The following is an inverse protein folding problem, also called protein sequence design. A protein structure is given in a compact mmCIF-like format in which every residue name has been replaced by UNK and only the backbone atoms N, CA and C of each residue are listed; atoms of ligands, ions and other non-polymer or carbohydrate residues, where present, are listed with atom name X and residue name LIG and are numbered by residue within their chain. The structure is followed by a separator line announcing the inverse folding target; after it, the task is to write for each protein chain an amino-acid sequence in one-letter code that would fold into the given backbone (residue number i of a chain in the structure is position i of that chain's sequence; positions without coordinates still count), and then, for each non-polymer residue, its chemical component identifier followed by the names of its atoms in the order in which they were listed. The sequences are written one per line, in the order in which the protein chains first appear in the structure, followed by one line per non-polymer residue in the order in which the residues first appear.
data_IF_325407706273
#
_entry.id   IF_325407706273
#
_cell.length_a   1.000
_cell.length_b   1.000
_cell.length_c   1.000
_cell.angle_alpha   90.00
_cell.angle_beta   90.00
_cell.angle_gamma   90.00
#
_symmetry.space_group_name_H-M   'P 1'
#
loop_
_entity.id
_entity.type
_entity.pdbx_description
1 polymer ?
#
# COMPACT_ATOMS: atom_id res chain seq x y z
N UNK A 1 201.12 -84.55 35.40
CA UNK A 1 199.82 -83.82 35.67
C UNK A 1 199.11 -83.11 35.22
N UNK A 2 198.80 -83.29 34.27
CA UNK A 2 198.24 -82.67 32.64
C UNK A 2 196.96 -82.77 32.19
N UNK A 3 196.37 -83.79 32.59
CA UNK A 3 195.69 -84.88 31.64
C UNK A 3 194.35 -84.94 32.80
N UNK A 4 193.96 -84.12 33.81
CA UNK A 4 192.97 -83.89 34.73
C UNK A 4 192.01 -83.11 34.47
N UNK A 5 192.75 -81.70 33.66
CA UNK A 5 192.52 -81.01 33.45
C UNK A 5 190.86 -80.69 31.72
N UNK A 6 191.80 -81.47 31.21
CA UNK A 6 191.27 -81.80 29.97
C UNK A 6 190.09 -82.25 29.53
N UNK A 7 189.10 -83.37 30.75
CA UNK A 7 188.42 -83.97 30.69
C UNK A 7 187.45 -83.09 31.60
N UNK A 8 187.75 -82.16 32.41
CA UNK A 8 186.78 -81.63 33.12
C UNK A 8 185.97 -80.49 32.31
N UNK A 9 186.98 -80.37 31.43
CA UNK A 9 186.57 -78.93 30.28
C UNK A 9 185.75 -79.35 29.33
N UNK A 10 185.69 -80.62 28.87
CA UNK A 10 184.65 -81.57 28.16
C UNK A 10 184.00 -81.85 28.52
N UNK A 11 182.96 -82.20 29.83
CA UNK A 11 182.10 -82.81 30.46
C UNK A 11 181.11 -81.73 30.35
N UNK A 12 182.12 -80.53 30.99
CA UNK A 12 181.73 -78.48 30.96
C UNK A 12 180.87 -78.20 29.41
N UNK A 13 181.60 -78.15 28.53
CA UNK A 13 181.36 -77.95 27.36
C UNK A 13 180.38 -79.10 26.89
N UNK A 14 179.77 -79.99 26.76
CA UNK A 14 178.53 -80.74 26.75
C UNK A 14 177.46 -80.22 27.64
N UNK A 15 177.38 -79.92 28.82
CA UNK A 15 177.00 -79.73 29.61
C UNK A 15 176.14 -78.10 29.32
N UNK A 16 177.39 -77.45 28.91
CA UNK A 16 176.74 -76.07 28.50
C UNK A 16 176.31 -76.01 27.15
N UNK A 17 176.35 -76.79 26.25
CA UNK A 17 175.77 -77.27 25.29
C UNK A 17 174.37 -77.61 25.33
N UNK A 18 174.50 -78.65 25.89
CA UNK A 18 173.16 -79.01 26.60
C UNK A 18 171.80 -78.17 27.30
N UNK A 19 172.75 -76.94 28.05
CA UNK A 19 171.87 -75.81 28.66
C UNK A 19 171.59 -75.13 27.34
N UNK A 20 172.60 -74.68 26.21
CA UNK A 20 172.41 -74.11 25.31
C UNK A 20 171.20 -74.15 24.85
N UNK A 21 171.35 -75.50 23.87
CA UNK A 21 170.05 -75.83 23.08
C UNK A 21 168.75 -76.33 24.25
N UNK A 22 168.94 -76.44 25.50
CA UNK A 22 167.76 -76.33 26.49
C UNK A 22 166.82 -75.09 26.41
N UNK A 23 168.00 -73.71 26.48
CA UNK A 23 167.62 -72.38 26.66
C UNK A 23 167.72 -71.92 25.35
N UNK A 24 167.74 -72.45 24.23
CA UNK A 24 167.36 -72.52 22.46
C UNK A 24 165.93 -72.98 22.72
N UNK A 25 165.40 -73.62 22.96
CA UNK A 25 164.37 -74.65 23.12
C UNK A 25 163.36 -73.77 23.91
N UNK A 26 163.57 -73.27 25.12
CA UNK A 26 162.64 -72.15 25.48
C UNK A 26 162.79 -71.23 25.26
N UNK A 27 164.21 -70.46 24.81
CA UNK A 27 163.62 -69.11 23.78
C UNK A 27 162.74 -69.19 22.58
N UNK A 28 162.58 -70.32 21.95
CA UNK A 28 161.76 -70.69 21.04
C UNK A 28 160.23 -70.83 21.21
N UNK A 29 160.29 -71.45 22.27
CA UNK A 29 158.57 -71.61 22.82
C UNK A 29 157.98 -70.35 23.95
N UNK A 30 158.77 -69.44 23.88
CA UNK A 30 158.56 -67.83 24.84
C UNK A 30 158.69 -66.91 23.15
N UNK A 31 159.10 -67.25 22.77
CA UNK A 31 159.06 -66.38 20.81
C UNK A 31 157.84 -66.58 20.49
N UNK A 32 157.89 -67.99 20.47
CA UNK A 32 156.03 -68.66 19.95
C UNK A 32 154.89 -68.03 20.40
N UNK A 33 155.25 -68.46 21.93
CA UNK A 33 154.16 -67.62 22.90
C UNK A 33 153.88 -66.05 23.02
N UNK A 34 155.35 -65.42 22.73
CA UNK A 34 155.06 -63.96 22.28
C UNK A 34 154.87 -63.52 21.06
N UNK A 35 154.74 -64.67 19.77
CA UNK A 35 154.33 -64.01 18.68
C UNK A 35 152.94 -64.15 18.83
N UNK A 36 152.21 -65.38 19.27
CA UNK A 36 150.41 -65.60 19.67
C UNK A 36 149.89 -64.64 20.68
N UNK A 37 150.77 -64.45 21.18
CA UNK A 37 150.24 -62.91 22.02
C UNK A 37 149.72 -61.88 22.00
N UNK A 38 151.39 -61.60 20.84
CA UNK A 38 150.95 -60.58 20.12
C UNK A 38 149.99 -60.52 18.65
N UNK A 39 149.73 -62.06 18.44
CA UNK A 39 148.17 -61.79 17.13
C UNK A 39 147.21 -61.70 18.00
N UNK A 40 146.97 -62.12 19.65
CA UNK A 40 145.86 -62.24 20.12
C UNK A 40 145.75 -60.50 20.49
N UNK A 41 146.59 -59.96 20.71
CA UNK A 41 147.33 -58.34 21.07
C UNK A 41 146.42 -57.39 20.03
N UNK A 42 146.93 -57.67 18.94
CA UNK A 42 146.40 -56.96 17.15
C UNK A 42 144.46 -57.15 17.40
N UNK A 43 144.51 -58.82 17.31
CA UNK A 43 142.68 -58.72 17.54
C UNK A 43 141.85 -58.28 18.17
N UNK A 44 142.33 -58.35 19.29
CA UNK A 44 141.75 -57.46 20.22
C UNK A 44 141.38 -56.68 20.30
N UNK A 45 142.71 -55.58 19.87
CA UNK A 45 142.72 -53.68 19.05
C UNK A 45 141.77 -53.43 18.37
N UNK A 46 141.97 -54.58 17.33
CA UNK A 46 141.32 -54.11 16.39
C UNK A 46 139.77 -54.65 16.65
N UNK A 47 139.42 -55.03 17.33
CA UNK A 47 137.82 -55.42 18.03
C UNK A 47 137.53 -54.59 18.61
N UNK A 48 138.45 -53.58 19.39
CA UNK A 48 138.25 -52.44 20.63
C UNK A 48 137.76 -51.38 19.75
N UNK A 49 138.82 -51.31 18.35
CA UNK A 49 138.91 -50.02 17.18
C UNK A 49 137.43 -50.09 16.99
N UNK A 50 137.05 -51.56 16.46
CA UNK A 50 135.50 -51.53 15.43
C UNK A 50 134.44 -51.40 16.99
N UNK A 51 134.64 -51.62 17.93
CA UNK A 51 133.72 -51.12 19.15
C UNK A 51 133.57 -49.97 19.48
N UNK A 52 134.63 -48.93 19.67
CA UNK A 52 134.59 -47.82 19.48
C UNK A 52 134.12 -46.91 18.22
N UNK A 53 134.17 -47.24 16.98
CA UNK A 53 133.50 -47.17 16.10
C UNK A 53 131.83 -47.03 16.19
N UNK A 54 131.57 -48.73 16.31
CA UNK A 54 129.91 -48.63 16.32
C UNK A 54 129.36 -47.83 17.39
N UNK A 55 130.29 -47.74 18.79
CA UNK A 55 130.01 -46.53 20.00
C UNK A 55 130.00 -45.52 19.51
N UNK A 56 130.58 -44.77 18.49
CA UNK A 56 130.50 -43.45 18.19
C UNK A 56 129.46 -43.13 17.22
N UNK A 57 129.62 -43.96 16.48
CA UNK A 57 128.44 -44.24 15.35
C UNK A 57 126.73 -44.39 16.09
N UNK A 58 126.64 -45.75 16.85
CA UNK A 58 125.39 -45.47 17.94
C UNK A 58 125.24 -43.73 18.74
N UNK A 59 126.66 -43.09 19.11
CA UNK A 59 125.86 -42.09 19.95
C UNK A 59 125.27 -41.00 18.93
N UNK A 60 125.90 -40.97 17.68
CA UNK A 60 125.46 -40.28 16.74
C UNK A 60 124.07 -40.45 16.31
N UNK A 61 123.51 -41.05 16.69
CA UNK A 61 122.35 -41.83 15.84
C UNK A 61 121.44 -41.89 17.15
N UNK A 62 121.77 -41.84 18.27
CA UNK A 62 120.74 -42.06 19.20
C UNK A 62 120.82 -39.86 19.03
N UNK A 63 121.63 -38.99 19.42
CA UNK A 63 121.38 -37.57 19.45
C UNK A 63 120.33 -37.21 17.98
N UNK A 64 120.63 -37.77 16.70
CA UNK A 64 119.31 -37.24 15.73
C UNK A 64 118.12 -37.92 15.90
N UNK A 65 118.06 -39.21 16.53
CA UNK A 65 116.80 -39.36 17.31
C UNK A 65 116.29 -38.41 18.52
N UNK A 66 117.35 -38.04 19.35
CA UNK A 66 116.60 -37.12 20.23
C UNK A 66 116.00 -35.99 19.94
N UNK A 67 116.62 -35.26 18.48
CA UNK A 67 116.44 -33.99 18.41
C UNK A 67 114.98 -34.36 17.10
N UNK A 68 115.01 -35.26 16.62
CA UNK A 68 113.56 -35.89 15.92
C UNK A 68 112.86 -35.85 16.55
N UNK A 69 113.07 -36.71 18.41
CA UNK A 69 111.94 -36.81 19.12
C UNK A 69 111.34 -35.22 19.51
N UNK A 70 112.46 -35.03 20.10
CA UNK A 70 112.08 -33.11 20.05
C UNK A 70 111.04 -32.57 19.23
N UNK A 71 111.99 -32.59 17.97
CA UNK A 71 110.69 -31.76 16.67
C UNK A 71 109.44 -32.50 16.67
N UNK A 72 109.44 -33.67 16.66
CA UNK A 72 107.99 -34.40 16.47
C UNK A 72 107.19 -33.84 17.76
N UNK A 73 107.80 -34.10 19.74
CA UNK A 73 106.92 -33.63 20.00
C UNK A 73 106.74 -32.07 20.70
N UNK A 74 107.46 -31.36 19.10
CA UNK A 74 107.02 -29.93 19.43
C UNK A 74 105.90 -29.59 18.21
N UNK A 75 105.54 -30.50 17.38
CA UNK A 75 104.72 -30.88 16.57
C UNK A 75 103.36 -31.04 17.54
N UNK A 76 103.56 -32.07 18.07
CA UNK A 76 102.62 -32.67 19.04
C UNK A 76 101.82 -31.74 19.77
N UNK A 77 102.66 -31.02 20.51
CA UNK A 77 101.94 -29.68 21.44
C UNK A 77 101.33 -28.82 20.36
N UNK A 78 101.64 -28.60 18.96
CA UNK A 78 101.11 -27.54 18.39
C UNK A 78 99.55 -28.19 17.95
N UNK A 79 99.76 -29.66 17.44
CA UNK A 79 98.51 -30.11 16.82
C UNK A 79 97.66 -30.29 18.34
N UNK A 80 97.90 -30.73 19.34
CA UNK A 80 96.72 -30.63 20.79
C UNK A 80 96.18 -29.42 21.15
N UNK A 81 97.26 -28.09 20.67
CA UNK A 81 96.72 -26.82 20.94
C UNK A 81 95.59 -26.21 20.20
N UNK A 82 96.10 -26.67 18.78
CA UNK A 82 94.90 -26.15 17.41
C UNK A 82 93.47 -27.43 17.96
N UNK A 83 93.71 -28.67 18.23
CA UNK A 83 92.64 -29.54 18.19
C UNK A 83 91.85 -28.91 19.30
N UNK A 84 92.39 -28.09 20.44
CA UNK A 84 91.48 -27.83 21.70
C UNK A 84 90.84 -26.16 21.59
N UNK A 85 91.63 -25.26 20.16
CA UNK A 85 91.01 -24.34 20.03
C UNK A 85 89.87 -24.75 19.00
N UNK A 86 89.84 -25.38 17.85
CA UNK A 86 89.19 -25.69 17.12
C UNK A 86 87.32 -26.69 17.87
N UNK A 87 87.99 -27.33 19.06
CA UNK A 87 87.17 -27.85 19.84
C UNK A 87 86.43 -26.69 20.76
N UNK A 88 86.56 -25.80 21.04
CA UNK A 88 86.14 -24.57 21.52
C UNK A 88 85.09 -23.95 20.66
N UNK A 89 85.71 -23.63 19.33
CA UNK A 89 85.17 -23.08 18.22
C UNK A 89 83.75 -23.51 17.91
N UNK A 90 83.67 -25.08 18.15
CA UNK A 90 83.22 -25.70 17.41
C UNK A 90 82.02 -25.81 18.47
N UNK A 91 82.05 -25.96 19.69
CA UNK A 91 81.19 -25.56 20.72
C UNK A 91 79.92 -23.74 21.03
N UNK A 92 80.80 -23.53 20.67
CA UNK A 92 80.38 -22.19 20.48
C UNK A 92 79.68 -21.51 19.15
N UNK A 93 79.93 -22.59 18.02
CA UNK A 93 79.11 -22.58 16.77
C UNK A 93 77.85 -23.50 17.36
N UNK A 94 78.01 -24.56 17.73
CA UNK A 94 76.56 -25.31 18.28
C UNK A 94 75.77 -24.38 19.31
N UNK A 95 76.64 -23.73 20.20
CA UNK A 95 75.53 -23.16 20.87
C UNK A 95 74.54 -21.71 19.69
N UNK A 96 75.66 -21.38 19.26
CA UNK A 96 74.74 -20.17 18.49
C UNK A 96 73.58 -20.91 17.54
N UNK A 97 74.20 -21.99 17.01
CA UNK A 97 73.25 -23.03 15.69
C UNK A 97 71.67 -23.11 16.60
N UNK A 98 71.84 -23.38 17.92
CA UNK A 98 71.18 -23.82 18.64
C UNK A 98 70.04 -22.93 19.34
N UNK A 99 70.66 -21.61 19.04
CA UNK A 99 69.63 -20.46 19.56
C UNK A 99 69.31 -19.97 18.59
N UNK A 100 69.84 -19.95 17.23
CA UNK A 100 68.98 -19.76 16.46
C UNK A 100 67.88 -20.62 15.58
N UNK A 101 68.10 -21.70 15.62
CA UNK A 101 66.95 -23.03 15.67
C UNK A 101 65.82 -22.08 16.18
N UNK A 102 66.28 -22.45 17.97
CA UNK A 102 64.90 -21.25 18.85
C UNK A 102 64.10 -20.41 18.13
N UNK A 103 65.02 -19.35 17.87
CA UNK A 103 64.45 -17.95 17.35
C UNK A 103 63.69 -18.47 16.41
N UNK A 104 64.00 -19.28 15.34
CA UNK A 104 63.41 -19.46 13.99
C UNK A 104 62.17 -20.25 13.98
N UNK A 105 62.16 -20.96 15.28
CA UNK A 105 61.03 -21.83 15.68
C UNK A 105 59.86 -21.19 15.83
N UNK A 106 60.47 -19.88 16.79
CA UNK A 106 59.75 -18.88 17.72
C UNK A 106 58.99 -18.24 16.30
N UNK A 107 59.35 -17.37 15.57
CA UNK A 107 59.26 -16.70 14.46
C UNK A 107 58.30 -17.67 13.39
N UNK A 108 58.48 -18.96 13.08
CA UNK A 108 57.54 -19.40 12.29
C UNK A 108 56.41 -19.80 13.37
N UNK A 109 56.13 -20.15 14.58
CA UNK A 109 55.16 -20.17 15.34
C UNK A 109 54.10 -18.90 14.91
N UNK A 110 54.55 -17.82 15.57
CA UNK A 110 54.23 -16.38 15.38
C UNK A 110 53.67 -16.19 13.86
N UNK A 111 54.05 -16.51 13.10
CA UNK A 111 53.98 -16.43 11.77
C UNK A 111 52.41 -17.38 11.53
N UNK A 112 52.52 -18.98 12.06
CA UNK A 112 51.30 -19.65 12.05
C UNK A 112 50.17 -18.59 12.76
N UNK A 113 50.50 -18.44 14.00
CA UNK A 113 49.07 -17.78 14.71
C UNK A 113 48.72 -16.20 14.14
N UNK A 114 49.41 -15.73 13.45
CA UNK A 114 49.01 -14.46 12.69
C UNK A 114 48.66 -14.81 11.17
N UNK A 115 49.19 -16.19 10.77
CA UNK A 115 47.96 -16.90 9.85
C UNK A 115 46.44 -17.14 10.25
N UNK A 116 46.55 -17.99 11.10
CA UNK A 116 44.94 -18.17 12.00
C UNK A 116 44.33 -16.76 12.07
N UNK A 117 44.86 -16.08 13.10
CA UNK A 117 44.51 -14.64 12.90
C UNK A 117 43.64 -14.39 11.98
N UNK A 118 44.42 -13.61 10.72
CA UNK A 118 44.27 -13.29 9.47
C UNK A 118 43.11 -14.32 9.31
N UNK A 119 42.96 -15.53 8.77
CA UNK A 119 41.96 -16.27 8.41
C UNK A 119 40.84 -16.15 9.16
N UNK A 120 40.62 -16.09 10.18
CA UNK A 120 39.39 -15.37 11.28
C UNK A 120 39.04 -14.53 10.77
N UNK A 121 39.84 -13.15 10.79
CA UNK A 121 39.45 -11.52 10.73
C UNK A 121 38.88 -11.76 9.05
N UNK A 122 39.37 -12.49 7.84
CA UNK A 122 38.64 -12.33 7.04
C UNK A 122 37.35 -13.17 6.29
N UNK A 123 37.42 -14.25 7.72
CA UNK A 123 35.98 -15.04 7.41
C UNK A 123 34.66 -14.09 8.60
N UNK A 124 35.25 -13.27 9.49
CA UNK A 124 34.26 -11.94 10.68
C UNK A 124 33.86 -11.05 9.03
N UNK A 125 35.07 -10.79 8.14
CA UNK A 125 34.77 -9.35 7.14
C UNK A 125 33.79 -9.83 5.78
N UNK A 126 33.87 -12.15 5.56
CA UNK A 126 33.22 -12.50 4.77
C UNK A 126 31.73 -12.01 4.96
N UNK A 127 31.36 -12.53 6.55
CA UNK A 127 30.14 -12.76 7.53
C UNK A 127 29.18 -11.26 7.64
N UNK A 128 30.13 -10.31 7.92
CA UNK A 128 29.39 -8.87 7.89
C UNK A 128 29.64 -8.05 6.19
N UNK A 129 29.64 -8.67 5.44
CA UNK A 129 29.38 -8.52 4.36
C UNK A 129 28.21 -9.03 3.48
N UNK A 130 28.05 -10.08 4.18
CA UNK A 130 26.90 -10.91 3.90
C UNK A 130 25.68 -10.06 4.54
N UNK A 131 25.84 -10.35 5.40
CA UNK A 131 24.68 -9.28 6.40
C UNK A 131 24.28 -7.98 6.02
N UNK A 132 25.45 -6.98 5.51
CA UNK A 132 25.17 -5.98 5.11
C UNK A 132 24.41 -6.22 3.96
N UNK A 133 24.85 -7.36 2.61
CA UNK A 133 24.02 -7.27 1.56
C UNK A 133 22.41 -7.84 1.78
N UNK A 134 21.79 -8.53 2.51
CA UNK A 134 20.98 -9.10 2.96
C UNK A 134 20.23 -8.11 3.76
N UNK A 135 20.64 -7.64 4.78
CA UNK A 135 19.52 -5.93 5.20
C UNK A 135 19.53 -5.15 4.29
N UNK A 136 20.42 -5.00 3.12
CA UNK A 136 20.40 -3.48 1.79
C UNK A 136 19.46 -4.48 1.32
N UNK A 137 19.28 -5.62 0.90
CA UNK A 137 18.07 -6.07 0.26
C UNK A 137 16.97 -6.43 0.78
N UNK A 138 16.96 -6.41 1.85
CA UNK A 138 14.98 -6.43 2.66
C UNK A 138 14.88 -5.19 2.85
N UNK A 139 15.89 -4.06 2.70
CA UNK A 139 15.69 -2.49 3.10
C UNK A 139 14.67 -2.00 1.46
N UNK A 140 15.61 -2.66 0.41
CA UNK A 140 15.58 -2.26 -1.01
C UNK A 140 13.93 -2.84 -1.33
N UNK A 141 13.51 -4.08 -0.61
CA UNK A 141 12.26 -4.97 -1.26
C UNK A 141 11.01 -4.24 -0.20
N UNK A 142 11.35 -3.52 0.64
CA UNK A 142 10.45 -3.08 1.40
C UNK A 142 10.33 -1.71 1.05
N UNK A 143 10.96 -0.66 0.79
CA UNK A 143 11.01 0.50 0.13
C UNK A 143 10.65 0.08 -1.34
N UNK A 144 10.44 -0.78 -2.44
CA UNK A 144 9.31 -0.92 -3.15
C UNK A 144 8.16 -1.49 -3.09
N UNK A 145 7.68 -2.63 -1.93
CA UNK A 145 6.90 -2.60 -1.47
C UNK A 145 5.98 -1.47 -1.31
N UNK A 146 6.08 -0.08 -0.27
CA UNK A 146 5.96 1.12 0.18
C UNK A 146 5.62 1.84 -1.13
N UNK A 147 6.36 1.93 -1.91
CA UNK A 147 6.20 2.56 -3.21
C UNK A 147 5.27 1.96 -4.12
N UNK A 148 5.05 0.43 -4.08
CA UNK A 148 4.07 0.10 -4.76
C UNK A 148 2.35 0.52 -4.37
N UNK A 149 2.19 0.10 -2.89
CA UNK A 149 1.22 0.66 -1.92
C UNK A 149 1.13 2.18 -2.33
N UNK A 150 1.67 3.32 -2.45
CA UNK A 150 2.06 4.09 -2.69
C UNK A 150 1.11 4.65 -4.41
N UNK A 151 1.52 3.91 -5.11
CA UNK A 151 1.23 3.72 -6.91
C UNK A 151 -0.09 3.60 -6.67
N UNK A 152 -0.82 2.29 -5.92
CA UNK A 152 -1.98 2.11 -6.12
C UNK A 152 -3.08 2.93 -5.52
N UNK A 153 -2.80 3.41 -4.15
CA UNK A 153 -3.28 4.90 -3.62
C UNK A 153 -3.53 5.96 -4.56
N UNK A 154 -2.26 6.22 -5.30
CA UNK A 154 -2.56 7.48 -6.03
C UNK A 154 -3.60 7.36 -6.98
N UNK A 155 -3.45 6.15 -8.00
CA UNK A 155 -4.12 5.11 -9.17
C UNK A 155 -5.61 5.83 -8.56
N UNK A 156 -5.62 5.11 -7.32
CA UNK A 156 -7.42 5.12 -6.74
C UNK A 156 -7.93 6.37 -6.62
N UNK A 157 -7.05 7.26 -6.06
CA UNK A 157 -7.34 8.83 -5.99
C UNK A 157 -7.56 9.60 -6.69
N UNK A 158 -6.20 9.31 -8.14
CA UNK A 158 -7.38 9.99 -9.28
C UNK A 158 -8.40 9.40 -10.26
N UNK A 159 -9.03 8.08 -10.22
CA UNK A 159 -9.92 7.57 -10.52
C UNK A 159 -11.21 7.89 -9.97
N UNK A 160 -10.88 8.18 -8.40
CA UNK A 160 -12.09 9.02 -7.80
C UNK A 160 -12.46 10.38 -7.95
N UNK A 161 -11.06 11.30 -8.36
CA UNK A 161 -10.80 12.66 -8.82
C UNK A 161 -11.73 12.64 -9.92
N UNK A 162 -11.30 12.04 -11.29
CA UNK A 162 -11.83 11.95 -12.54
C UNK A 162 -13.33 11.46 -12.38
N UNK A 163 -13.81 10.72 -11.62
CA UNK A 163 -15.22 10.71 -11.15
C UNK A 163 -16.23 11.46 -10.81
N UNK A 164 -15.87 12.28 -9.59
CA UNK A 164 -16.00 13.53 -9.12
C UNK A 164 -16.16 14.54 -10.57
N UNK A 165 -15.21 14.63 -10.80
CA UNK A 165 -15.12 16.12 -12.30
C UNK A 165 -16.13 15.30 -13.04
N UNK A 166 -16.19 14.07 -13.12
CA UNK A 166 -17.13 14.14 -14.31
C UNK A 166 -18.73 14.15 -13.88
N UNK A 167 -19.07 13.47 -12.31
CA UNK A 167 -19.97 14.16 -11.88
C UNK A 167 -20.83 15.52 -11.82
N UNK A 168 -19.73 16.59 -11.57
CA UNK A 168 -19.33 17.74 -11.29
C UNK A 168 -20.54 18.60 -12.34
N UNK A 169 -19.42 18.33 -13.40
CA UNK A 169 -20.38 18.49 -15.28
C UNK A 169 -21.18 18.26 -15.60
N UNK A 170 -21.66 16.87 -15.44
CA UNK A 170 -23.23 16.54 -15.25
C UNK A 170 -24.28 17.16 -14.70
N UNK A 171 -23.74 17.70 -13.20
CA UNK A 171 -24.84 18.15 -12.50
C UNK A 171 -25.05 19.91 -13.61
N UNK A 172 -23.84 20.53 -13.62
CA UNK A 172 -23.64 21.64 -14.08
C UNK A 172 -24.30 21.88 -15.48
N UNK A 173 -24.42 21.11 -16.34
CA UNK A 173 -25.24 20.87 -17.40
C UNK A 173 -26.99 20.54 -17.24
N UNK A 174 -27.29 19.66 -16.14
CA UNK A 174 -28.67 19.52 -15.58
C UNK A 174 -28.37 20.90 -14.79
N UNK A 175 -28.28 21.47 -13.89
CA UNK A 175 -28.16 22.86 -13.61
C UNK A 175 -28.63 23.88 -15.02
N UNK A 176 -27.85 23.95 -15.24
CA UNK A 176 -28.47 24.97 -16.91
C UNK A 176 -29.37 24.16 -17.47
N UNK A 177 -29.91 23.34 -17.82
CA UNK A 177 -31.13 22.78 -18.39
C UNK A 177 -32.11 23.57 -17.51
N UNK A 178 -31.84 22.96 -16.35
CA UNK A 178 -33.33 23.47 -14.98
C UNK A 178 -33.49 25.00 -15.24
N UNK A 179 -32.35 25.72 -15.07
CA UNK A 179 -32.54 27.61 -15.27
C UNK A 179 -32.87 27.76 -16.60
N UNK A 180 -32.36 27.17 -17.81
CA UNK A 180 -33.46 26.82 -18.98
C UNK A 180 -34.59 27.32 -19.14
N UNK A 181 -35.25 26.01 -18.29
CA UNK A 181 -36.86 25.70 -17.99
C UNK A 181 -37.08 26.80 -17.05
N UNK A 182 -36.86 27.00 -15.76
CA UNK A 182 -37.15 28.50 -15.19
C UNK A 182 -37.44 29.63 -15.86
N UNK A 183 -36.14 30.02 -16.93
CA UNK A 183 -36.59 30.93 -17.92
C UNK A 183 -38.24 31.09 -18.29
N UNK A 184 -37.76 30.24 -18.96
CA UNK A 184 -39.14 29.77 -19.90
C UNK A 184 -40.77 30.12 -19.41
N UNK A 185 -40.61 29.25 -18.51
CA UNK A 185 -41.85 29.45 -17.46
C UNK A 185 -42.05 30.48 -16.68
N UNK A 186 -40.91 31.46 -16.33
CA UNK A 186 -40.85 33.02 -15.66
C UNK A 186 -41.45 33.71 -17.32
N UNK A 187 -41.38 33.85 -17.99
CA UNK A 187 -41.60 34.20 -19.60
C UNK A 187 -42.64 34.07 -20.02
N UNK A 188 -43.63 32.69 -19.37
CA UNK A 188 -45.11 32.15 -19.74
C UNK A 188 -45.64 33.05 -18.58
N UNK A 189 -45.52 32.80 -17.55
CA UNK A 189 -45.90 33.32 -16.42
C UNK A 189 -46.04 34.77 -16.32
N UNK A 190 -45.18 35.48 -16.67
CA UNK A 190 -45.41 37.01 -17.33
C UNK A 190 -46.49 37.33 -17.91
N UNK A 191 -46.22 36.61 -19.09
CA UNK A 191 -46.99 36.89 -20.27
C UNK A 191 -48.70 36.60 -19.81
N UNK A 192 -49.24 35.79 -19.20
CA UNK A 192 -50.31 35.53 -18.45
C UNK A 192 -50.72 36.56 -17.09
N UNK A 193 -49.60 36.90 -16.63
CA UNK A 193 -49.82 38.12 -15.43
C UNK A 193 -50.56 39.13 -16.82
N UNK A 194 -49.54 39.97 -18.16
CA UNK A 194 -49.83 40.94 -18.37
C UNK A 194 -51.44 40.07 -19.51
N UNK A 195 -51.76 39.52 -19.70
CA UNK A 195 -53.24 39.30 -20.42
C UNK A 195 -54.41 39.47 -18.86
N UNK A 196 -53.96 38.78 -17.74
CA UNK A 196 -55.28 39.02 -16.22
C UNK A 196 -55.38 40.27 -16.53
N UNK A 197 -54.36 41.73 -16.18
CA UNK A 197 -54.16 42.99 -15.78
C UNK A 197 -54.91 43.44 -16.84
N UNK A 198 -54.66 43.01 -18.20
CA UNK A 198 -55.55 43.75 -19.41
C UNK A 198 -57.12 43.43 -18.79
N UNK A 199 -57.58 42.17 -19.08
CA UNK A 199 -58.68 41.59 -18.52
C UNK A 199 -59.31 42.20 -17.51
N UNK A 200 -58.49 42.38 -16.38
CA UNK A 200 -59.41 42.99 -15.30
C UNK A 200 -59.38 44.55 -15.49
N UNK A 201 -58.26 45.21 -16.63
CA UNK A 201 -58.91 46.70 -16.77
C UNK A 201 -59.78 46.48 -17.70
N UNK A 202 -59.98 45.58 -18.58
CA UNK A 202 -61.50 45.69 -19.62
C UNK A 202 -63.33 45.05 -18.68
N UNK A 203 -63.00 44.09 -17.78
CA UNK A 203 -63.69 43.91 -16.60
C UNK A 203 -63.72 45.22 -15.32
N UNK A 204 -62.64 46.33 -14.96
CA UNK A 204 -63.11 47.66 -14.39
C UNK A 204 -64.36 48.62 -15.42
N UNK A 205 -63.50 48.37 -16.57
CA UNK A 205 -64.16 49.66 -17.41
C UNK A 205 -65.54 49.13 -17.74
N UNK A 206 -65.96 47.97 -18.34
CA UNK A 206 -67.09 47.25 -18.01
C UNK A 206 -68.12 47.75 -16.98
N UNK A 207 -67.65 47.30 -15.82
CA UNK A 207 -67.96 47.64 -14.62
C UNK A 207 -68.62 49.23 -14.13
N UNK A 208 -67.80 49.95 -14.75
CA UNK A 208 -67.93 51.24 -14.76
C UNK A 208 -68.71 52.01 -15.45
N UNK A 209 -69.05 51.23 -16.89
CA UNK A 209 -69.91 51.52 -17.64
C UNK A 209 -71.18 50.91 -17.33
N UNK A 210 -71.16 49.59 -17.05
CA UNK A 210 -72.60 49.05 -16.31
C UNK A 210 -72.94 50.09 -15.38
N UNK A 211 -72.42 50.84 -14.41
CA UNK A 211 -72.84 50.84 -12.99
C UNK A 211 -73.33 52.71 -13.51
N UNK A 212 -72.72 53.44 -14.49
CA UNK A 212 -72.98 54.58 -14.86
C UNK A 212 -74.45 54.25 -15.73
N UNK A 213 -74.78 53.69 -16.67
CA UNK A 213 -75.86 52.79 -17.36
C UNK A 213 -77.47 52.62 -16.15
N UNK A 214 -76.68 51.94 -15.34
CA UNK A 214 -77.81 51.67 -14.20
C UNK A 214 -78.39 53.48 -13.20
N UNK A 215 -76.40 54.45 -13.22
CA UNK A 215 -77.34 55.76 -12.54
C UNK A 215 -77.87 56.23 -13.36
N UNK A 216 -78.08 56.65 -14.72
CA UNK A 216 -78.72 56.86 -16.13
C UNK A 216 -80.17 56.20 -15.99
N UNK A 217 -80.60 55.06 -15.64
CA UNK A 217 -81.57 54.27 -15.44
C UNK A 217 -82.55 54.79 -14.45
N UNK A 218 -81.66 54.95 -12.76
CA UNK A 218 -82.48 55.34 -11.82
C UNK A 218 -82.49 56.65 -11.86
N UNK A 219 -82.06 57.52 -12.39
CA UNK A 219 -82.27 58.78 -12.74
C UNK A 219 -83.71 58.85 -13.41
N UNK A 220 -83.40 58.39 -14.89
CA UNK A 220 -85.09 58.28 -15.22
C UNK A 220 -86.22 57.63 -14.91
N UNK A 221 -85.83 56.74 -14.25
CA UNK A 221 -86.74 55.79 -13.31
C UNK A 221 -87.75 56.73 -12.37
N UNK A 222 -86.56 57.71 -11.45
CA UNK A 222 -86.95 58.42 -10.72
C UNK A 222 -87.94 59.61 -10.94
N UNK A 223 -87.38 60.71 -12.41
CA UNK A 223 -88.36 61.67 -13.23
C UNK A 223 -89.43 60.60 -13.68
N UNK A 224 -89.38 59.76 -14.35
CA UNK A 224 -90.56 59.17 -14.46
C UNK A 224 -91.84 58.68 -13.68
N UNK A 225 -91.24 58.10 -12.15
CA UNK A 225 -92.15 58.07 -11.07
C UNK A 225 -92.62 59.86 -10.66
N UNK A 226 -91.90 60.78 -10.77
CA UNK A 226 -92.25 62.13 -10.54
C UNK A 226 -93.29 62.01 -11.29
N UNK A 227 -93.31 62.16 -12.95
CA UNK A 227 -94.22 62.54 -13.83
C UNK A 227 -95.48 61.44 -12.91
N UNK A 228 -95.30 59.95 -13.37
CA UNK A 228 -96.57 59.51 -12.90
C UNK A 228 -97.00 59.74 -11.66
N UNK A 229 -96.42 59.98 -10.40
CA UNK A 229 -97.15 60.99 -9.18
C UNK A 229 -97.92 61.99 -9.87
N UNK A 230 -97.14 63.22 -10.72
CA UNK A 230 -97.83 64.57 -11.19
C UNK A 230 -99.34 63.84 -12.44
N UNK A 231 -99.09 62.73 -13.18
CA UNK A 231 -100.46 62.38 -13.69
C UNK A 231 -101.63 61.66 -12.88
N UNK A 232 -101.20 61.12 -12.22
CA UNK A 232 -101.83 60.31 -10.70
C UNK A 232 -102.29 61.38 -10.25
N UNK A 233 -101.98 62.58 -9.47
CA UNK A 233 -102.66 63.37 -8.97
C UNK A 233 -103.59 64.19 -9.71
N UNK A 234 -103.17 64.23 -11.30
CA UNK A 234 -104.27 64.93 -12.25
C UNK A 234 -105.20 64.01 -12.40
N UNK A 235 -104.92 62.60 -12.04
CA UNK A 235 -106.17 61.62 -12.59
C UNK A 235 -107.01 61.32 -10.95
N UNK A 236 -106.74 61.95 -9.79
CA UNK A 236 -107.20 62.17 -8.97
C UNK A 236 -108.40 63.83 -8.88
N UNK A 237 -107.32 64.43 -9.52
CA UNK A 237 -108.57 65.39 -9.91
C UNK A 237 -109.42 65.16 -10.55
N UNK A 238 -109.21 65.29 -12.10
CA UNK A 238 -110.16 64.74 -12.74
C UNK A 238 -111.05 63.80 -12.26
N UNK A 239 -110.65 62.54 -11.60
CA UNK A 239 -111.89 62.22 -11.07
C UNK A 239 -112.44 62.72 -9.41
N UNK A 240 -112.06 63.73 -9.01
CA UNK A 240 -112.86 64.41 -7.98
C UNK A 240 -113.89 65.75 -8.94
N UNK A 241 -113.51 66.20 -9.89
CA UNK A 241 -113.92 66.97 -10.99
C UNK A 241 -115.35 65.93 -11.49
N UNK A 242 -115.19 64.83 -11.83
CA UNK A 242 -115.87 63.69 -12.12
C UNK A 242 -116.88 63.78 -11.27
N UNK A 243 -116.66 62.96 -9.95
CA UNK A 243 -117.29 62.61 -8.46
C UNK A 243 -118.28 64.24 -8.50
N UNK A 244 -117.84 65.13 -8.07
CA UNK A 244 -118.40 66.70 -8.36
C UNK A 244 -119.30 67.18 -9.26
N UNK A 245 -119.45 66.13 -10.84
CA UNK A 245 -120.57 66.43 -11.64
C UNK A 245 -121.74 65.35 -10.81
N UNK A 246 -121.17 64.04 -10.66
CA UNK A 246 -122.37 63.23 -10.54
C UNK A 246 -122.66 63.44 -9.56
N UNK A 247 -122.22 64.12 -8.12
CA UNK A 247 -123.07 63.99 -7.24
C UNK A 247 -124.17 65.57 -6.99
N UNK A 248 -123.55 66.73 -8.85
CA UNK A 248 -124.65 67.35 -8.92
C UNK A 248 -125.97 67.02 -10.00
N UNK A 249 -125.63 65.25 -10.45
CA UNK A 249 -126.65 65.03 -11.42
C UNK A 249 -127.81 64.19 -10.27
N UNK A 250 -127.64 64.28 -9.17
CA UNK A 250 -128.15 63.13 -8.15
C UNK A 250 -129.20 64.01 -7.18
N UNK A 251 -129.88 65.00 -7.28
CA UNK A 251 -131.15 65.39 -6.87
C UNK A 251 -132.62 65.85 -7.60
N UNK A 252 -132.04 64.98 -8.56
CA UNK A 252 -134.01 64.37 -9.19
C UNK A 252 -133.95 62.96 -9.68
N UNK A 253 -134.53 62.61 -9.21
CA UNK A 253 -135.06 61.17 -9.03
C UNK A 253 -134.91 60.11 -8.00
N UNK A 254 -135.57 59.77 -7.20
CA UNK A 254 -136.08 58.66 -6.61
C UNK A 254 -137.85 58.66 -7.42
N UNK A 255 -137.76 56.58 -7.67
CA UNK A 255 -137.53 55.32 -6.96
C UNK A 255 -138.04 54.72 -8.37
N UNK A 256 -137.39 53.69 -8.61
CA UNK A 256 -138.09 52.11 -8.83
C UNK A 256 -137.11 51.15 -9.01
N UNK A 257 -137.76 50.37 -7.99
CA UNK A 257 -137.92 48.61 -7.28
C UNK A 257 -136.54 48.13 -8.47
N UNK A 258 -136.09 46.86 -7.74
CA UNK A 258 -136.00 45.84 -7.55
C UNK A 258 -136.08 44.66 -8.54
N UNK A 259 -135.21 43.55 -8.48
CA UNK A 259 -135.08 42.70 -7.24
C UNK A 259 -134.06 41.70 -7.90
N UNK A 260 -133.19 40.98 -7.25
CA UNK A 260 -132.50 39.51 -6.90
C UNK A 260 -132.24 38.82 -8.19
N UNK A 261 -130.72 38.02 -7.89
CA UNK A 261 -130.55 37.07 -7.85
C UNK A 261 -130.08 36.47 -9.05
N UNK A 262 -129.67 35.50 -9.79
CA UNK A 262 -128.30 34.38 -9.22
C UNK A 262 -128.61 33.12 -10.38
N UNK A 263 -126.93 33.02 -10.73
CA UNK A 263 -126.32 32.00 -11.62
C UNK A 263 -126.67 32.05 -13.29
N UNK A 264 -125.48 31.36 -13.68
CA UNK A 264 -124.83 30.24 -14.07
C UNK A 264 -124.03 29.96 -15.70
N UNK A 265 -123.14 29.55 -15.77
CA UNK A 265 -122.03 28.56 -15.24
C UNK A 265 -121.33 28.41 -16.47
N UNK A 266 -120.22 28.21 -16.17
CA UNK A 266 -119.27 26.90 -16.30
C UNK A 266 -118.82 26.56 -17.51
N UNK A 267 -117.52 26.03 -17.91
CA UNK A 267 -117.08 24.46 -17.67
C UNK A 267 -116.02 24.55 -18.53
N UNK A 268 -114.77 23.47 -18.28
CA UNK A 268 -114.90 22.01 -17.92
C UNK A 268 -113.04 22.74 -17.82
N UNK A 269 -112.66 21.33 -17.14
CA UNK A 269 -112.06 19.84 -16.56
C UNK A 269 -111.60 19.27 -17.82
N UNK A 270 -110.86 18.51 -17.89
CA UNK A 270 -110.52 17.95 -16.45
C UNK A 270 -109.10 17.23 -17.19
N UNK A 271 -108.04 16.20 -15.88
CA UNK A 271 -107.75 15.26 -16.05
C UNK A 271 -106.58 15.08 -14.80
N UNK A 272 -107.24 14.60 -13.60
CA UNK A 272 -106.69 13.34 -13.35
C UNK A 272 -105.59 12.79 -13.01
N UNK A 273 -105.22 12.45 -11.92
CA UNK A 273 -103.90 11.69 -11.38
C UNK A 273 -102.49 11.26 -11.69
N UNK A 274 -101.48 12.18 -11.67
CA UNK A 274 -100.40 12.23 -11.01
C UNK A 274 -99.97 11.30 -10.49
N UNK A 275 -99.54 10.43 -10.34
CA UNK A 275 -98.87 10.05 -8.63
C UNK A 275 -97.89 10.74 -7.79
N UNK A 276 -98.47 10.94 -6.88
CA UNK A 276 -97.18 10.92 -5.64
C UNK A 276 -96.34 10.54 -5.21
N UNK A 277 -95.04 10.94 -6.32
CA UNK A 277 -93.85 10.15 -5.78
C UNK A 277 -93.30 10.86 -4.69
N UNK A 278 -93.38 9.23 -3.96
CA UNK A 278 -92.50 9.22 -2.29
C UNK A 278 -91.05 9.46 -2.75
N UNK A 279 -90.56 10.21 -1.97
CA UNK A 279 -89.49 11.01 -2.37
C UNK A 279 -88.12 9.70 -1.46
N UNK A 280 -89.23 9.33 -0.22
CA UNK A 280 -88.16 8.03 0.11
C UNK A 280 -88.15 6.70 -0.76
N UNK A 281 -89.00 6.16 -1.46
CA UNK A 281 -88.90 5.24 -2.05
C UNK A 281 -87.70 5.37 -3.47
N UNK A 282 -87.86 7.04 -3.66
CA UNK A 282 -87.33 7.15 -5.28
C UNK A 282 -85.48 7.03 -4.64
N UNK A 283 -84.87 7.78 -3.68
CA UNK A 283 -83.86 7.37 -3.07
C UNK A 283 -83.51 5.80 -2.92
N UNK A 284 -83.88 4.73 -2.47
CA UNK A 284 -83.80 3.99 -2.56
C UNK A 284 -84.06 2.90 -4.01
N UNK A 285 -84.71 3.41 -4.60
CA UNK A 285 -84.25 2.62 -6.29
C UNK A 285 -82.94 3.70 -7.14
N UNK A 286 -82.39 4.96 -6.41
CA UNK A 286 -81.24 5.56 -6.84
C UNK A 286 -80.19 4.69 -6.40
N UNK A 287 -80.28 4.68 -4.77
CA UNK A 287 -79.36 3.45 -4.71
C UNK A 287 -79.02 2.48 -5.12
N UNK A 288 -80.61 1.34 -5.02
CA UNK A 288 -80.50 0.14 -5.48
C UNK A 288 -79.66 -0.18 -7.13
N UNK A 289 -79.76 1.15 -7.89
CA UNK A 289 -79.57 1.46 -9.37
C UNK A 289 -78.05 1.09 -9.04
N UNK A 290 -77.29 2.34 -7.84
CA UNK A 290 -75.94 2.41 -7.40
C UNK A 290 -75.38 1.35 -7.42
N UNK A 291 -75.97 0.12 -6.54
CA UNK A 291 -75.08 -1.12 -6.07
C UNK A 291 -75.73 -2.37 -7.21
N UNK A 292 -76.30 -2.49 -7.91
CA UNK A 292 -76.77 -3.56 -8.51
C UNK A 292 -75.83 -3.49 -9.81
N UNK A 293 -75.59 -5.32 -10.12
CA UNK A 293 -74.88 -5.43 -11.46
C UNK A 293 -75.48 -4.79 -12.58
N UNK A 294 -74.60 -5.10 -13.82
CA UNK A 294 -75.05 -4.30 -15.25
C UNK A 294 -76.42 -4.06 -16.04
N UNK A 295 -76.87 -5.92 -15.82
CA UNK A 295 -78.32 -6.48 -16.58
C UNK A 295 -79.30 -5.92 -15.93
N UNK A 296 -79.25 -6.02 -14.47
CA UNK A 296 -80.41 -5.35 -13.19
C UNK A 296 -80.78 -3.74 -13.17
N UNK A 297 -79.53 -3.14 -13.76
CA UNK A 297 -79.98 -1.41 -14.05
C UNK A 297 -80.79 -1.27 -15.39
N UNK A 298 -80.23 -2.29 -16.35
CA UNK A 298 -81.58 -2.03 -17.67
C UNK A 298 -83.00 -2.11 -17.20
N UNK A 299 -83.29 -3.40 -16.34
CA UNK A 299 -84.56 -3.84 -15.79
C UNK A 299 -85.23 -2.68 -15.01
N UNK A 300 -84.23 -1.91 -13.98
CA UNK A 300 -84.85 -0.82 -13.37
C UNK A 300 -84.70 0.33 -13.90
N UNK A 301 -84.20 0.80 -14.97
CA UNK A 301 -84.78 2.34 -16.17
C UNK A 301 -85.42 1.35 -16.93
N UNK A 302 -85.18 0.49 -17.12
CA UNK A 302 -87.10 0.17 -18.17
C UNK A 302 -88.27 0.40 -17.52
N UNK A 303 -87.97 -0.19 -15.70
CA UNK A 303 -89.47 -0.16 -15.04
C UNK A 303 -89.45 1.31 -14.76
N UNK A 304 -88.87 2.34 -14.65
CA UNK A 304 -88.65 3.87 -13.83
C UNK A 304 -89.02 4.43 -15.23
N UNK A 305 -88.58 3.92 -16.77
CA UNK A 305 -89.20 4.81 -18.07
C UNK A 305 -91.12 4.18 -18.05
N UNK A 306 -91.16 3.16 -17.21
CA UNK A 306 -92.55 2.67 -17.87
C UNK A 306 -93.28 3.50 -16.30
N UNK A 307 -92.94 3.50 -15.41
CA UNK A 307 -93.94 3.53 -14.57
C UNK A 307 -94.06 5.16 -14.47
N UNK A 308 -92.54 5.99 -15.03
CA UNK A 308 -93.13 7.93 -15.27
C UNK A 308 -93.23 8.09 -16.50
N UNK A 309 -93.20 7.45 -17.09
CA UNK A 309 -93.74 8.07 -18.47
C UNK A 309 -92.76 8.70 -18.71
N UNK A 310 -91.66 8.22 -18.72
CA UNK A 310 -90.08 9.36 -19.34
C UNK A 310 -89.61 8.65 -21.13
N UNK A 311 -90.03 9.99 -21.58
CA UNK A 311 -89.10 10.11 -22.82
C UNK A 311 -87.85 9.26 -23.26
N UNK A 312 -87.62 8.76 -24.08
CA UNK A 312 -86.53 8.24 -24.60
C UNK A 312 -85.15 9.16 -24.15
N UNK A 313 -85.50 10.87 -24.44
CA UNK A 313 -84.31 11.80 -24.09
C UNK A 313 -84.04 11.35 -22.48
N UNK A 314 -85.29 11.95 -21.74
CA UNK A 314 -85.27 11.46 -20.27
C UNK A 314 -84.45 9.82 -19.72
N UNK A 315 -84.88 9.12 -20.34
CA UNK A 315 -84.61 7.86 -20.37
C UNK A 315 -82.40 7.72 -20.19
N UNK A 316 -82.23 8.37 -21.18
CA UNK A 316 -81.19 8.63 -21.53
C UNK A 316 -80.10 9.85 -20.37
N UNK A 317 -80.90 10.63 -20.00
CA UNK A 317 -80.30 11.75 -19.33
C UNK A 317 -80.36 10.98 -17.66
N UNK A 318 -81.15 10.15 -17.17
CA UNK A 318 -81.09 9.64 -16.09
C UNK A 318 -79.87 8.65 -15.95
N UNK A 319 -80.09 8.05 -17.14
CA UNK A 319 -78.62 6.74 -17.30
C UNK A 319 -77.25 7.90 -16.88
N UNK A 320 -77.06 8.60 -17.72
CA UNK A 320 -76.16 9.54 -17.80
C UNK A 320 -75.98 10.13 -16.00
N UNK A 321 -76.81 10.92 -15.62
CA UNK A 321 -76.45 11.17 -14.20
C UNK A 321 -76.57 10.15 -13.16
N UNK A 322 -77.31 8.91 -13.15
CA UNK A 322 -76.18 7.93 -13.01
C UNK A 322 -75.30 7.11 -12.47
N UNK A 323 -74.43 6.95 -13.99
CA UNK A 323 -73.52 6.69 -14.06
C UNK A 323 -71.96 7.52 -13.53
N UNK A 324 -72.46 9.07 -14.12
CA UNK A 324 -71.47 10.01 -13.85
C UNK A 324 -71.34 10.18 -12.21
N UNK A 325 -72.62 9.42 -11.29
CA UNK A 325 -72.72 9.20 -9.92
C UNK A 325 -72.02 8.50 -9.24
N UNK A 326 -71.29 7.35 -10.44
CA UNK A 326 -70.79 6.32 -9.61
C UNK A 326 -68.86 6.98 -10.14
N UNK A 327 -69.06 7.51 -11.13
CA UNK A 327 -67.15 7.52 -11.79
C UNK A 327 -66.87 8.32 -10.98
N UNK A 328 -65.57 8.72 -10.31
CA UNK A 328 -64.55 9.19 -9.85
C UNK A 328 -64.09 10.25 -11.11
N UNK A 329 -64.01 10.11 -12.30
CA UNK A 329 -63.59 10.92 -13.31
C UNK A 329 -64.46 11.50 -14.40
N UNK A 330 -65.73 11.28 -14.56
CA UNK A 330 -66.87 11.42 -15.58
C UNK A 330 -67.19 13.03 -15.68
N UNK A 331 -67.47 13.25 -16.58
CA UNK A 331 -68.06 14.74 -16.72
C UNK A 331 -69.24 15.03 -16.46
N UNK A 332 -70.08 15.82 -16.32
CA UNK A 332 -71.14 15.83 -15.24
C UNK A 332 -72.21 15.87 -16.29
N UNK A 333 -73.69 15.63 -16.95
CA UNK A 333 -73.92 15.30 -18.15
C UNK A 333 -74.99 16.14 -18.09
N UNK A 334 -75.33 17.12 -19.02
CA UNK A 334 -76.17 18.49 -19.12
C UNK A 334 -77.64 18.25 -18.44
N UNK A 335 -77.40 19.17 -17.74
CA UNK A 335 -78.35 19.63 -17.28
C UNK A 335 -79.83 19.61 -17.72
N UNK A 336 -81.43 19.73 -17.59
CA UNK A 336 -81.91 19.47 -17.93
C UNK A 336 -82.37 21.20 -18.43
N UNK A 337 -83.16 21.44 -19.61
CA UNK A 337 -83.79 22.84 -19.77
C UNK A 337 -84.75 23.62 -18.74
N UNK A 338 -83.90 24.13 -17.95
CA UNK A 338 -84.83 25.05 -16.78
C UNK A 338 -84.35 24.96 -15.32
N UNK A 339 -83.25 24.26 -15.18
CA UNK A 339 -82.91 24.02 -13.65
C UNK A 339 -81.20 24.99 -13.31
N UNK A 340 -81.80 25.56 -12.36
CA UNK A 340 -80.72 26.77 -12.35
C UNK A 340 -79.34 26.19 -11.08
N UNK A 341 -78.34 25.79 -11.31
CA UNK A 341 -77.64 25.62 -9.79
C UNK A 341 -77.07 26.09 -8.98
N UNK A 342 -77.46 26.55 -7.49
CA UNK A 342 -76.79 26.72 -6.28
C UNK A 342 -75.30 26.61 -6.38
N UNK A 343 -75.19 28.32 -6.68
CA UNK A 343 -73.37 28.35 -6.61
C UNK A 343 -73.28 28.58 -5.39
N UNK A 344 -72.08 27.67 -4.30
CA UNK A 344 -71.38 27.43 -3.37
C UNK A 344 -70.54 28.53 -3.62
N UNK A 345 -70.56 29.99 -3.05
CA UNK A 345 -69.47 30.66 -2.72
C UNK A 345 -68.76 30.55 -1.23
N UNK A 346 -67.55 29.73 -1.38
CA UNK A 346 -66.29 29.40 -0.38
C UNK A 346 -66.52 30.97 -0.29
N UNK A 347 -66.46 31.32 1.18
CA UNK A 347 -66.45 32.76 1.88
C UNK A 347 -64.97 31.83 2.77
N UNK A 348 -63.74 32.52 2.35
CA UNK A 348 -62.83 32.14 3.38
C UNK A 348 -63.18 32.94 4.90
N UNK A 349 -62.95 32.49 5.85
CA UNK A 349 -62.04 32.82 6.80
C UNK A 349 -60.66 31.90 7.34
#
# INVERSE_FOLDING_TARGET
TAVSENSSLSDENATLNNRLDEIQKNIGNAENRSEKAVSEVKEIEESLAVAVRLKTEASKALKIAEEELKSTQKKLCQVESLSESQSTELKCISSELKELRGELEAVNQKSTDFAKEKSSLLEQLRELREEKETIKANLLEKAEEERTKLISISTELEEKCARIEQNVVAAEELAGERLGQIVNLERETRKQQDIAEELRERLRFNEAELHKSLECVSAQKSDSEKAAKMSQKQVQELKKELQKVMDKEKELAEKENALEEEKARAIEEAANNGPEVDVDYLKHIVLRYITAPLHDREHILKALSQALAFSADDKKLVSDVLEYKKSWFGSKPPTPRGSIAPSIQSSKK
#
